data_IF_374375766340
#
_entry.id   IF_374375766340
#
_cell.length_a   1.000
_cell.length_b   1.000
_cell.length_c   1.000
_cell.angle_alpha   90.00
_cell.angle_beta   90.00
_cell.angle_gamma   90.00
#
_symmetry.space_group_name_H-M   'P 1'
#
loop_
_entity.id
_entity.type
_entity.pdbx_description
1 polymer ?
#
# COMPACT_ATOMS: atom_id res chain seq x y z
N UNK A 1 -17.86 2.70 -23.57
CA UNK A 1 -17.33 1.16 -23.59
C UNK A 1 -18.98 1.01 -22.43
N UNK A 2 -19.80 -0.42 -22.75
CA UNK A 2 -20.51 -0.77 -21.91
C UNK A 2 -20.03 -2.18 -21.10
N UNK A 3 -19.82 -1.70 -19.67
CA UNK A 3 -19.37 -3.01 -19.24
C UNK A 3 -20.49 -3.63 -18.50
N UNK A 4 -20.09 -5.09 -17.98
CA UNK A 4 -20.99 -5.94 -17.70
C UNK A 4 -21.38 -6.21 -16.56
N UNK A 5 -22.66 -6.37 -16.03
CA UNK A 5 -22.92 -6.66 -14.56
C UNK A 5 -22.43 -7.82 -13.92
N UNK A 6 -21.60 -7.66 -12.92
CA UNK A 6 -21.18 -8.24 -12.27
C UNK A 6 -21.37 -8.81 -10.82
N UNK A 7 -21.69 -10.12 -10.56
CA UNK A 7 -22.19 -10.47 -9.19
C UNK A 7 -21.03 -11.30 -8.35
N UNK A 8 -21.10 -11.87 -7.23
CA UNK A 8 -20.29 -13.06 -6.73
C UNK A 8 -20.63 -13.97 -7.56
N UNK A 9 -19.42 -14.67 -7.96
CA UNK A 9 -18.83 -15.85 -8.49
C UNK A 9 -18.81 -15.47 -10.43
N UNK A 10 -18.62 -14.20 -10.44
CA UNK A 10 -18.21 -13.73 -11.94
C UNK A 10 -16.82 -14.43 -11.34
N UNK A 11 -15.90 -14.13 -12.80
CA UNK A 11 -14.71 -14.26 -12.73
C UNK A 11 -14.23 -14.11 -14.17
N UNK A 12 -12.72 -13.72 -14.18
CA UNK A 12 -12.34 -13.41 -15.74
C UNK A 12 -11.43 -11.87 -15.86
N UNK A 13 -11.54 -11.69 -17.07
CA UNK A 13 -10.45 -10.21 -17.13
C UNK A 13 -11.69 -9.28 -16.86
N UNK A 14 -12.61 -8.94 -16.73
CA UNK A 14 -13.93 -8.04 -16.47
C UNK A 14 -13.78 -8.24 -15.01
N UNK A 15 -13.46 -8.88 -14.03
CA UNK A 15 -13.35 -9.10 -12.48
C UNK A 15 -12.25 -8.46 -12.20
N UNK A 16 -10.78 -8.96 -13.11
CA UNK A 16 -9.53 -8.43 -13.22
C UNK A 16 -9.50 -6.64 -13.55
N UNK A 17 -10.43 -6.21 -14.25
CA UNK A 17 -10.49 -4.74 -14.47
C UNK A 17 -11.41 -4.38 -13.17
N UNK A 18 -12.28 -4.89 -12.65
CA UNK A 18 -13.20 -4.42 -11.63
C UNK A 18 -12.11 -4.15 -10.63
N UNK A 19 -11.64 -4.92 -9.95
CA UNK A 19 -10.59 -5.34 -8.85
C UNK A 19 -9.58 -4.30 -8.72
N UNK A 20 -9.02 -3.53 -10.07
CA UNK A 20 -8.06 -2.61 -10.07
C UNK A 20 -8.90 -1.69 -10.27
N UNK A 21 -9.63 -0.91 -10.79
CA UNK A 21 -10.60 -0.12 -10.61
C UNK A 21 -11.12 0.42 -9.19
N UNK A 22 -11.55 -0.74 -8.64
CA UNK A 22 -12.09 -0.69 -7.04
C UNK A 22 -10.61 -0.21 -6.42
N UNK A 23 -9.47 -0.46 -6.12
CA UNK A 23 -8.16 -0.49 -6.13
C UNK A 23 -8.02 1.11 -5.82
N UNK A 24 -8.41 1.71 -6.72
CA UNK A 24 -8.01 3.20 -6.90
C UNK A 24 -8.93 3.83 -5.52
N UNK A 25 -10.14 3.52 -5.14
CA UNK A 25 -10.89 4.23 -4.14
C UNK A 25 -10.30 3.38 -2.68
N UNK A 26 -9.38 2.06 -2.48
CA UNK A 26 -8.72 2.19 -1.39
C UNK A 26 -9.05 0.72 -1.17
N UNK A 27 -9.71 -0.20 -1.96
CA UNK A 27 -10.30 -1.41 -1.92
C UNK A 27 -9.08 -2.70 -1.40
N UNK A 28 -8.27 -2.11 -1.64
CA UNK A 28 -6.82 -3.48 -1.07
C UNK A 28 -6.80 -4.98 -1.50
N UNK A 29 -7.30 -4.95 -2.86
CA UNK A 29 -7.71 -6.48 -3.22
C UNK A 29 -6.23 -6.89 -4.05
N UNK A 30 -6.05 -7.64 -3.88
CA UNK A 30 -5.11 -8.72 -4.99
C UNK A 30 -6.18 -8.95 -6.68
N UNK A 31 -6.15 -8.26 -7.70
CA UNK A 31 -6.55 -8.93 -8.53
C UNK A 31 -6.23 -10.38 -9.36
N UNK A 32 -7.26 -11.44 -8.96
CA UNK A 32 -6.92 -12.35 -9.19
C UNK A 32 -8.12 -13.12 -9.85
N UNK A 33 -9.02 -11.71 -10.43
CA UNK A 33 -10.04 -12.46 -11.32
C UNK A 33 -10.87 -12.82 -10.75
N UNK A 34 -10.97 -13.04 -9.81
CA UNK A 34 -12.49 -13.83 -8.83
C UNK A 34 -13.35 -12.89 -8.15
N UNK A 35 -14.17 -13.11 -8.39
CA UNK A 35 -15.31 -12.30 -7.72
C UNK A 35 -15.90 -12.85 -5.94
N UNK A 36 -15.18 -12.96 -5.32
CA UNK A 36 -15.34 -13.76 -4.14
C UNK A 36 -16.24 -12.62 -3.02
N UNK A 37 -15.89 -12.84 -1.50
CA UNK A 37 -16.44 -12.41 -0.77
C UNK A 37 -15.55 -11.30 -0.42
N UNK A 38 -14.25 -10.59 -0.65
CA UNK A 38 -13.32 -9.67 -1.20
C UNK A 38 -14.05 -8.65 -2.01
N UNK A 39 -13.83 -9.41 -2.53
CA UNK A 39 -14.73 -7.92 -3.80
C UNK A 39 -15.85 -7.59 -3.63
N UNK A 40 -16.77 -8.51 -3.22
CA UNK A 40 -18.31 -8.67 -2.69
C UNK A 40 -17.90 -6.76 -1.59
N UNK A 41 -17.34 -7.05 -0.72
CA UNK A 41 -16.92 -6.11 0.59
C UNK A 41 -15.93 -4.76 0.04
N UNK A 42 -15.65 -5.21 -1.15
CA UNK A 42 -14.83 -3.86 -1.91
C UNK A 42 -16.37 -3.24 -2.40
N UNK A 43 -16.76 -3.80 -3.56
CA UNK A 43 -18.03 -3.43 -4.06
C UNK A 43 -18.88 -2.74 -3.36
N UNK A 44 -19.18 -3.13 -1.90
CA UNK A 44 -20.39 -2.25 -1.08
C UNK A 44 -19.48 -1.21 -0.44
N UNK A 45 -18.28 -1.24 -0.25
CA UNK A 45 -17.77 0.12 0.31
C UNK A 45 -17.18 1.06 -0.95
N UNK A 46 -17.06 0.96 -2.05
CA UNK A 46 -16.95 1.99 -3.26
C UNK A 46 -18.18 2.32 -3.64
N UNK A 47 -19.40 1.55 -3.31
CA UNK A 47 -20.73 2.23 -3.32
C UNK A 47 -21.41 2.82 -2.43
N UNK A 48 -21.01 2.72 -1.23
CA UNK A 48 -21.03 3.70 0.26
C UNK A 48 -20.36 4.95 -0.22
N UNK A 49 -18.72 5.39 -0.65
CA UNK A 49 -17.69 6.20 -0.59
C UNK A 49 -18.46 7.16 -2.60
N UNK A 50 -19.58 6.06 -3.18
CA UNK A 50 -20.02 6.59 -4.19
C UNK A 50 -21.04 7.30 -3.64
N UNK A 51 -21.73 7.15 -2.45
CA UNK A 51 -23.28 7.47 -2.25
C UNK A 51 -24.19 6.87 -3.06
N UNK A 52 -23.97 5.60 -3.50
CA UNK A 52 -25.08 4.75 -4.21
C UNK A 52 -25.36 3.59 -3.44
N UNK A 53 -26.51 3.15 -3.80
CA UNK A 53 -27.14 2.13 -3.22
C UNK A 53 -26.37 0.63 -2.96
N UNK A 54 -25.97 0.53 -1.94
CA UNK A 54 -24.64 -0.96 -1.74
C UNK A 54 -25.36 -1.58 -1.81
N UNK A 55 -25.79 -2.59 -2.87
CA UNK A 55 -26.09 -3.45 -3.64
C UNK A 55 -25.17 -4.73 -3.47
N UNK A 56 -23.90 -4.16 -3.17
CA UNK A 56 -22.80 -5.60 -3.52
C UNK A 56 -22.77 -6.07 -5.18
N UNK A 57 -23.50 -5.33 -5.91
CA UNK A 57 -23.03 -5.53 -7.19
C UNK A 57 -22.43 -4.80 -8.59
N UNK A 58 -21.26 -5.15 -9.33
CA UNK A 58 -21.09 -4.09 -10.18
C UNK A 58 -22.07 -3.56 -11.20
N UNK A 59 -23.13 -2.46 -11.36
CA UNK A 59 -23.56 -2.13 -12.46
C UNK A 59 -23.36 -0.54 -12.74
N UNK A 60 -23.77 -0.64 -14.14
CA UNK A 60 -23.28 0.56 -14.75
C UNK A 60 -22.78 1.79 -14.12
N UNK A 61 -24.04 2.07 -12.63
CA UNK A 61 -23.04 3.47 -12.03
C UNK A 61 -22.31 3.36 -11.04
N UNK A 62 -21.90 1.86 -10.74
CA UNK A 62 -20.75 2.09 -9.91
C UNK A 62 -19.25 1.84 -11.01
N UNK A 63 -19.48 1.37 -12.32
CA UNK A 63 -18.62 1.50 -12.83
C UNK A 63 -18.20 2.66 -13.60
N UNK A 64 -19.21 3.78 -13.98
CA UNK A 64 -19.17 4.88 -14.54
C UNK A 64 -18.28 5.83 -13.18
N UNK A 65 -18.55 5.50 -12.17
CA UNK A 65 -17.83 6.15 -10.60
C UNK A 65 -16.46 5.49 -10.63
N UNK A 66 -16.43 4.36 -10.40
CA UNK A 66 -14.50 4.11 -10.57
C UNK A 66 -13.80 4.58 -11.67
N UNK A 67 -14.35 4.40 -12.94
CA UNK A 67 -13.69 5.20 -14.36
C UNK A 67 -13.51 6.45 -14.10
N UNK A 68 -13.72 7.39 -13.22
CA UNK A 68 -13.65 8.62 -13.22
C UNK A 68 -12.68 8.82 -12.22
N UNK A 69 -12.47 7.85 -11.28
CA UNK A 69 -11.23 7.88 -10.27
C UNK A 69 -9.78 8.35 -10.58
N UNK A 70 -8.82 8.78 -10.54
CA UNK A 70 -7.99 9.28 -10.79
C UNK A 70 -7.37 8.18 -10.43
N UNK A 71 -5.72 7.87 -10.70
CA UNK A 71 -4.58 7.21 -9.78
C UNK A 71 -4.74 7.53 -8.45
N UNK A 72 -4.61 6.87 -7.29
CA UNK A 72 -4.03 6.99 -5.93
C UNK A 72 -2.93 7.89 -6.11
N UNK A 73 -1.85 7.28 -6.58
CA UNK A 73 -0.69 7.85 -6.48
C UNK A 73 0.00 8.19 -8.19
N UNK A 74 0.15 8.82 -8.81
CA UNK A 74 0.74 8.89 -9.97
C UNK A 74 1.86 7.89 -10.46
N UNK A 75 3.11 8.39 -9.20
CA UNK A 75 4.28 7.54 -9.17
C UNK A 75 4.36 5.97 -9.62
N UNK A 76 3.26 5.36 -9.17
CA UNK A 76 2.79 4.20 -9.00
C UNK A 76 1.47 3.21 -9.57
N UNK A 77 2.03 1.84 -10.07
CA UNK A 77 0.67 1.80 -10.28
C UNK A 77 -0.35 0.94 -8.95
N UNK A 78 -1.38 1.60 -9.71
CA UNK A 78 -2.83 1.27 -8.62
C UNK A 78 -2.74 -0.55 -7.53
N UNK A 79 -2.68 -1.15 -8.06
CA UNK A 79 -2.57 -2.62 -7.68
C UNK A 79 -1.30 -2.92 -7.11
N UNK A 80 -0.22 -2.01 -6.98
CA UNK A 80 1.10 -1.68 -5.78
C UNK A 80 0.84 -0.78 -5.28
N UNK A 81 0.03 0.67 -5.02
CA UNK A 81 -0.43 1.03 -3.93
C UNK A 81 -1.30 0.25 -3.09
N UNK A 82 -1.99 -0.83 -3.86
CA UNK A 82 -3.59 -1.47 -2.65
C UNK A 82 -2.41 -2.29 -2.15
N UNK A 83 -1.78 -3.12 -2.89
CA UNK A 83 -0.27 -3.89 -1.95
C UNK A 83 0.22 -3.51 -0.76
N UNK A 84 0.73 -2.14 -1.17
CA UNK A 84 1.59 -1.79 -0.04
C UNK A 84 0.41 -1.27 1.18
N UNK A 85 -0.55 -0.93 0.70
CA UNK A 85 -1.60 -0.30 2.32
C UNK A 85 -1.98 -2.15 2.44
N UNK A 86 -2.07 -3.07 1.80
CA UNK A 86 -2.89 -4.01 2.23
C UNK A 86 -1.92 -4.36 3.40
N UNK A 87 -0.64 -4.79 3.01
CA UNK A 87 0.72 -4.99 4.20
C UNK A 87 1.00 -4.44 4.87
N UNK A 88 0.47 -3.24 5.07
CA UNK A 88 0.23 -2.33 6.68
C UNK A 88 -0.74 -2.42 7.53
N UNK A 89 -2.20 -2.93 6.64
CA UNK A 89 -3.29 -2.56 7.00
C UNK A 89 -3.71 -3.82 7.74
N UNK A 90 -3.58 -5.45 7.23
CA UNK A 90 -4.22 -6.63 6.99
C UNK A 90 -5.63 -6.21 6.10
N UNK A 91 -5.60 -5.12 4.89
CA UNK A 91 -6.84 -4.96 4.06
C UNK A 91 -8.52 -4.62 5.00
N UNK A 92 -9.26 -4.21 3.51
CA UNK A 92 -10.37 -3.21 4.56
C UNK A 92 -11.09 -3.50 5.69
N UNK A 93 -11.38 -5.03 5.31
CA UNK A 93 -11.99 -6.40 6.37
C UNK A 93 -11.49 -5.76 7.98
N UNK A 94 -10.40 -6.07 7.55
CA UNK A 94 -9.49 -5.94 9.08
C UNK A 94 -9.17 -4.80 9.56
N UNK A 95 -9.25 -3.65 8.88
CA UNK A 95 -8.81 -2.13 9.00
C UNK A 95 -10.34 -1.57 9.56
N UNK A 96 -11.83 -2.10 9.01
CA UNK A 96 -12.56 -1.21 9.73
C UNK A 96 -13.31 -2.14 10.91
N UNK A 97 -12.68 -3.58 11.52
CA UNK A 97 -13.03 -4.16 12.50
C UNK A 97 -11.71 -4.32 13.26
N UNK A 98 -10.65 -3.33 13.37
CA UNK A 98 -9.25 -3.59 14.15
C UNK A 98 -8.71 -1.96 14.13
N UNK A 99 -8.14 -1.66 12.71
CA UNK A 99 -7.19 -0.91 12.74
C UNK A 99 -8.10 0.48 12.40
N UNK A 100 -9.63 0.56 11.87
CA UNK A 100 -10.38 2.41 12.76
C UNK A 100 -10.10 3.05 13.85
N UNK A 101 -9.48 1.97 14.97
CA UNK A 101 -8.90 3.16 16.07
C UNK A 101 -7.60 3.20 15.70
N UNK A 102 -7.44 4.42 17.28
CA UNK A 102 -5.84 4.72 17.38
C UNK A 102 -5.03 4.07 17.94
N UNK A 103 -3.76 3.35 17.93
CA UNK A 103 -3.60 2.31 18.74
C UNK A 103 -1.83 2.49 18.42
N UNK A 104 -0.95 1.61 19.36
CA UNK A 104 0.08 1.86 19.86
C UNK A 104 0.74 0.04 18.99
N UNK A 105 1.73 0.31 18.55
CA UNK A 105 2.52 -0.66 17.51
C UNK A 105 3.74 -0.71 18.63
N UNK A 106 4.17 -0.42 19.58
CA UNK A 106 5.05 -0.82 20.30
C UNK A 106 6.25 -0.03 20.14
N UNK A 107 7.44 -0.34 21.11
CA UNK A 107 8.80 0.10 20.71
C UNK A 107 8.59 1.68 20.50
N UNK A 108 9.42 2.34 20.04
CA UNK A 108 9.63 3.71 20.10
C UNK A 108 8.61 4.64 19.62
N UNK A 109 7.46 3.99 19.06
CA UNK A 109 6.61 4.73 18.05
C UNK A 109 5.26 5.56 18.90
N UNK A 110 5.03 6.73 18.43
CA UNK A 110 3.44 7.06 19.30
C UNK A 110 2.09 5.85 19.05
N UNK A 111 1.31 6.88 19.18
CA UNK A 111 -0.02 7.07 18.68
C UNK A 111 -0.23 6.50 17.47
N UNK A 112 -1.05 5.72 16.56
CA UNK A 112 -0.72 5.27 15.21
C UNK A 112 -2.26 5.48 15.00
N UNK A 113 -2.65 6.45 13.96
CA UNK A 113 -3.96 6.47 13.08
C UNK A 113 -3.67 6.10 11.88
N UNK A 114 -4.81 5.73 10.96
CA UNK A 114 -5.28 5.56 9.58
C UNK A 114 -3.94 4.57 9.01
N UNK A 115 -3.72 4.70 8.12
CA UNK A 115 -2.44 3.79 7.10
C UNK A 115 -0.93 4.03 7.72
N UNK A 116 -0.66 3.82 8.96
CA UNK A 116 0.42 3.64 9.60
C UNK A 116 1.19 5.03 9.45
N UNK A 117 0.35 6.25 10.12
CA UNK A 117 0.48 7.73 10.27
C UNK A 117 0.97 7.64 12.20
N UNK A 118 2.05 7.67 12.33
CA UNK A 118 2.32 7.88 14.07
C UNK A 118 2.49 9.46 14.08
N UNK A 119 1.64 9.68 15.06
CA UNK A 119 1.46 10.82 15.94
C UNK A 119 2.81 11.72 16.33
N UNK A 120 3.72 10.55 16.83
CA UNK A 120 5.28 11.05 17.08
C UNK A 120 6.09 11.51 16.58
N UNK A 121 5.51 11.81 15.00
CA UNK A 121 6.66 11.93 13.88
C UNK A 121 6.39 13.19 12.99
N UNK A 122 5.50 13.61 13.87
CA UNK A 122 4.67 14.77 12.88
C UNK A 122 4.27 16.02 13.79
N UNK A 123 4.57 16.95 13.14
CA UNK A 123 4.55 18.84 13.69
C UNK A 123 2.40 18.89 13.95
N UNK A 124 1.92 19.51 14.32
CA UNK A 124 0.51 20.12 14.91
C UNK A 124 0.22 20.52 13.46
N UNK A 125 0.88 21.07 12.60
CA UNK A 125 1.06 22.10 11.38
C UNK A 125 0.85 21.43 10.31
N UNK A 126 1.33 19.94 10.27
CA UNK A 126 1.43 18.93 9.37
C UNK A 126 0.18 17.81 9.60
N UNK A 127 -0.08 17.66 11.00
CA UNK A 127 -1.56 16.80 11.27
C UNK A 127 -2.88 17.81 10.88
N UNK A 128 -2.61 18.59 11.40
CA UNK A 128 -3.97 19.54 10.74
C UNK A 128 -3.61 19.82 9.04
N UNK A 129 -2.64 19.81 8.39
CA UNK A 129 -2.73 20.16 6.88
C UNK A 129 -3.56 19.10 6.48
N UNK A 130 -2.95 17.72 7.21
CA UNK A 130 -3.30 16.55 6.62
C UNK A 130 -4.59 15.45 6.77
N UNK A 131 -4.97 16.16 8.13
CA UNK A 131 -6.42 15.60 8.39
C UNK A 131 -7.61 16.46 8.58
N UNK A 132 -7.67 17.79 8.24
CA UNK A 132 -8.93 18.81 9.41
C UNK A 132 -10.03 18.60 8.04
N UNK A 133 -9.61 18.30 6.91
CA UNK A 133 -11.11 17.81 5.84
C UNK A 133 -11.00 16.94 6.02
N UNK A 134 -11.21 15.76 6.93
CA UNK A 134 -11.20 14.64 6.86
C UNK A 134 -11.82 14.01 8.26
N UNK A 135 -12.08 14.84 9.68
CA UNK A 135 -12.14 14.97 10.96
C UNK A 135 -12.53 15.86 11.74
N UNK A 136 -13.92 15.02 12.64
CA UNK A 136 -14.15 16.61 13.12
C UNK A 136 -13.46 17.10 14.16
N UNK A 137 -13.69 18.19 14.29
CA UNK A 137 -12.68 19.11 15.37
C UNK A 137 -12.40 18.86 16.86
N UNK A 138 -12.95 18.20 17.31
CA UNK A 138 -13.20 17.53 18.81
C UNK A 138 -12.31 16.42 18.33
N UNK A 139 -12.61 15.28 17.50
CA UNK A 139 -11.27 14.49 17.21
C UNK A 139 -9.85 14.89 16.53
N UNK A 140 -9.56 15.62 15.89
CA UNK A 140 -8.74 16.47 15.97
C UNK A 140 -7.91 16.97 17.17
N UNK A 141 -8.17 17.80 18.48
CA UNK A 141 -8.19 18.24 18.97
C UNK A 141 -7.80 17.06 19.93
N UNK A 142 -8.20 16.06 20.38
CA UNK A 142 -8.16 15.02 21.09
C UNK A 142 -6.65 14.48 20.34
N UNK A 143 -6.64 14.16 19.80
CA UNK A 143 -5.35 13.37 19.27
C UNK A 143 -4.06 14.26 18.35
N UNK A 144 -4.62 15.60 18.88
CA UNK A 144 -3.15 16.82 18.83
C UNK A 144 -2.28 16.34 19.92
N UNK A 145 -3.31 15.57 21.52
CA UNK A 145 -2.89 15.65 22.60
C UNK A 145 -1.45 14.78 22.58
N UNK A 146 -1.30 13.69 21.52
CA UNK A 146 -0.54 12.82 21.16
C UNK A 146 0.97 12.81 19.94
N UNK A 147 0.77 14.08 19.72
CA UNK A 147 1.95 14.37 18.83
C UNK A 147 3.54 14.94 19.90
N UNK A 148 4.10 13.87 18.50
CA UNK A 148 5.63 13.74 19.24
C UNK A 148 5.68 13.29 20.36
N UNK A 149 5.06 12.50 20.71
CA UNK A 149 4.70 11.29 22.76
C UNK A 149 5.07 10.44 21.95
N UNK A 150 5.74 9.17 22.69
CA UNK A 150 5.34 7.90 22.76
C UNK A 150 4.17 7.24 23.48
N UNK A 151 3.44 6.78 22.67
CA UNK A 151 2.58 6.05 23.03
C UNK A 151 2.54 4.65 24.12
N UNK A 152 1.30 4.92 24.07
CA UNK A 152 1.19 3.06 25.28
C UNK A 152 -0.24 2.67 24.87
N UNK A 153 -0.31 1.11 25.44
CA UNK A 153 -1.51 0.56 25.13
C UNK A 153 -2.85 1.23 26.20
N UNK A 154 -2.22 1.99 26.87
CA UNK A 154 -3.31 2.04 27.93
C UNK A 154 -3.97 3.48 27.10
N UNK A 155 -3.26 4.38 26.46
CA UNK A 155 -3.80 5.64 25.94
C UNK A 155 -4.27 5.01 24.63
N UNK A 156 -3.58 4.45 24.09
CA UNK A 156 -4.84 3.75 22.76
C UNK A 156 -6.20 3.42 23.26
N UNK A 157 -6.35 1.97 24.43
CA UNK A 157 -7.73 1.85 25.09
C UNK A 157 -8.31 3.41 25.04
N UNK A 158 -8.12 4.21 26.03
CA UNK A 158 -8.78 5.30 26.34
C UNK A 158 -9.23 5.84 25.57
N UNK A 159 -8.35 6.23 24.30
CA UNK A 159 -8.86 6.69 22.67
C UNK A 159 -10.04 6.10 22.30
N UNK A 160 -10.10 4.58 22.31
CA UNK A 160 -10.87 3.82 21.87
C UNK A 160 -12.22 3.79 22.90
N UNK A 161 -12.29 3.71 24.06
CA UNK A 161 -12.84 3.92 24.88
C UNK A 161 -14.08 5.31 24.49
N UNK A 162 -13.13 6.32 24.52
CA UNK A 162 -13.62 7.96 24.05
C UNK A 162 -14.28 7.78 22.65
N UNK A 163 -14.40 6.37 21.53
CA UNK A 163 -15.00 6.34 20.57
C UNK A 163 -14.43 7.15 19.33
N UNK A 164 -13.17 7.87 19.99
CA UNK A 164 -12.11 8.05 18.52
C UNK A 164 -11.60 7.03 17.40
N UNK A 165 -12.41 6.79 16.13
CA UNK A 165 -12.19 6.24 15.28
C UNK A 165 -12.29 6.75 13.94
N UNK A 166 -11.37 6.67 13.27
CA UNK A 166 -10.81 6.94 11.88
C UNK A 166 -11.00 6.31 10.60
N UNK A 167 -11.93 7.12 9.98
CA UNK A 167 -13.07 6.23 9.01
C UNK A 167 -11.71 6.22 8.12
N UNK A 168 -11.58 4.82 7.06
CA UNK A 168 -11.28 4.17 6.43
C UNK A 168 -11.01 5.00 5.48
N UNK A 169 -12.25 6.20 4.72
CA UNK A 169 -12.21 6.93 3.55
C UNK A 169 -11.06 7.92 4.24
N UNK A 170 -10.76 8.48 4.89
CA UNK A 170 -10.04 9.62 5.75
C UNK A 170 -8.84 9.21 5.88
N UNK A 171 -8.52 7.75 6.08
CA UNK A 171 -7.16 7.22 5.85
C UNK A 171 -6.44 6.82 4.65
N UNK A 172 -7.08 6.26 3.39
CA UNK A 172 -6.37 6.18 2.23
C UNK A 172 -6.61 7.50 1.96
N UNK A 173 -7.03 8.48 1.93
CA UNK A 173 -7.05 9.84 1.46
C UNK A 173 -5.12 10.34 2.23
N UNK A 174 -5.36 10.72 2.95
CA UNK A 174 -4.03 10.69 3.84
C UNK A 174 -3.02 9.65 3.54
N UNK A 175 -3.12 8.30 3.69
CA UNK A 175 -1.86 7.18 2.84
C UNK A 175 -1.60 7.76 1.87
N UNK A 176 -2.24 8.14 0.64
CA UNK A 176 -1.78 7.98 -0.97
C UNK A 176 -1.30 9.46 -1.10
N UNK A 177 -1.80 10.80 -0.22
CA UNK A 177 -0.85 12.31 -0.38
C UNK A 177 -0.23 12.13 0.09
N UNK A 178 -0.05 12.01 1.30
CA UNK A 178 0.74 12.27 2.77
C UNK A 178 1.78 11.33 2.98
N UNK A 179 1.45 10.05 3.23
CA UNK A 179 2.07 9.11 3.72
C UNK A 179 3.38 7.97 2.88
N UNK A 180 2.51 7.59 1.72
CA UNK A 180 2.85 6.88 0.55
C UNK A 180 3.85 8.04 -0.36
N UNK A 181 3.50 9.27 -0.66
CA UNK A 181 4.89 9.95 -0.81
C UNK A 181 6.30 10.40 -0.35
N UNK A 182 6.26 10.30 0.79
CA UNK A 182 7.04 10.16 1.84
C UNK A 182 7.92 8.66 2.11
N UNK A 183 7.53 7.70 1.46
CA UNK A 183 8.03 6.82 1.68
C UNK A 183 8.23 6.48 0.19
N UNK A 184 7.85 6.96 -0.81
CA UNK A 184 8.28 7.05 -1.98
C UNK A 184 9.54 7.72 -2.96
N UNK A 185 10.02 9.21 -2.17
CA UNK A 185 11.23 9.62 -1.54
C UNK A 185 12.47 9.11 -1.36
N UNK A 186 11.82 8.48 0.37
CA UNK A 186 12.93 7.57 0.85
C UNK A 186 13.32 6.36 -0.19
N UNK A 187 12.71 5.83 -0.41
CA UNK A 187 12.73 5.02 -1.73
C UNK A 187 13.62 5.17 -2.76
N UNK A 188 13.11 5.94 -3.81
CA UNK A 188 14.02 6.99 -4.54
C UNK A 188 15.60 7.36 -4.19
N UNK A 189 15.36 7.61 -2.82
CA UNK A 189 17.00 8.17 -2.44
C UNK A 189 17.52 6.89 -2.26
N UNK A 190 17.68 5.33 -1.90
CA UNK A 190 17.60 4.82 -1.44
C UNK A 190 17.80 3.82 -2.73
N UNK A 191 17.04 3.73 -4.00
CA UNK A 191 16.88 3.19 -5.45
C UNK A 191 16.41 4.43 -6.38
N UNK A 192 17.66 4.91 -7.01
CA UNK A 192 17.53 6.29 -8.07
C UNK A 192 16.86 5.66 -9.30
N UNK A 193 17.29 4.40 -9.74
CA UNK A 193 16.14 4.02 -11.13
C UNK A 193 14.69 3.51 -10.60
N UNK A 194 14.50 3.49 -9.54
CA UNK A 194 12.60 3.15 -9.15
C UNK A 194 11.80 3.71 -10.30
N UNK A 195 11.83 5.03 -10.50
CA UNK A 195 10.76 4.97 -11.54
C UNK A 195 11.07 4.78 -13.01
N UNK A 196 12.23 4.07 -13.27
CA UNK A 196 12.00 3.71 -14.41
C UNK A 196 11.78 2.15 -14.56
N UNK A 197 11.58 1.32 -13.00
CA UNK A 197 11.13 0.06 -13.46
C UNK A 197 9.51 -0.50 -13.96
N UNK A 198 9.95 -1.66 -14.34
CA UNK A 198 8.45 -1.92 -15.01
C UNK A 198 7.02 -2.26 -13.94
N UNK A 199 6.08 -1.55 -14.57
CA UNK A 199 5.25 -2.29 -13.63
C UNK A 199 4.77 -2.26 -12.32
N UNK A 200 4.78 -2.99 -11.30
CA UNK A 200 4.62 -3.00 -9.93
C UNK A 200 6.02 -3.18 -9.26
N UNK A 201 7.43 -3.07 -10.00
CA UNK A 201 8.23 -3.30 -9.21
C UNK A 201 9.06 -2.07 -8.69
N UNK A 202 8.56 -1.10 -9.27
CA UNK A 202 8.20 0.27 -8.11
C UNK A 202 8.05 0.33 -6.88
N UNK A 203 6.56 -0.91 -7.03
CA UNK A 203 5.78 -1.14 -5.56
C UNK A 203 6.54 -1.73 -4.68
N UNK A 204 6.93 -2.70 -5.29
CA UNK A 204 7.63 -3.90 -4.00
C UNK A 204 9.01 -3.14 -3.59
N UNK A 205 9.62 -2.24 -4.09
CA UNK A 205 10.86 -1.69 -3.56
C UNK A 205 10.30 -0.46 -2.61
N UNK A 206 9.27 0.09 -2.85
CA UNK A 206 8.58 1.12 -1.83
C UNK A 206 8.06 0.44 -0.71
N UNK A 207 6.59 -1.04 -0.91
CA UNK A 207 6.84 -1.78 0.18
C UNK A 207 7.96 -2.33 1.14
N UNK A 208 8.66 -2.88 0.33
CA UNK A 208 10.23 -3.45 1.44
C UNK A 208 10.69 -1.86 2.01
N UNK A 209 10.94 -0.94 1.27
CA UNK A 209 11.45 0.85 2.26
C UNK A 209 10.39 0.90 3.10
N UNK A 210 8.69 0.52 2.96
CA UNK A 210 7.93 1.09 4.37
C UNK A 210 8.15 -0.07 5.32
N UNK A 211 8.42 -1.40 5.06
CA UNK A 211 8.33 -2.29 6.15
C UNK A 211 10.09 -2.50 6.46
N UNK A 212 11.23 -1.76 6.28
CA UNK A 212 12.37 -1.77 7.04
C UNK A 212 13.57 -0.77 6.60
N UNK A 213 12.81 0.33 6.00
CA UNK A 213 13.23 1.71 6.26
C UNK A 213 14.41 1.48 5.31
N UNK A 214 14.90 2.73 4.61
CA UNK A 214 15.58 3.19 3.70
C UNK A 214 17.40 2.69 3.57
N UNK A 215 17.75 2.39 4.56
CA UNK A 215 18.99 2.30 5.33
C UNK A 215 19.64 0.93 4.21
N UNK A 216 20.61 1.04 3.30
CA UNK A 216 21.62 0.08 3.08
C UNK A 216 22.35 -0.19 3.46
N UNK A 217 22.55 -0.05 4.51
CA UNK A 217 23.85 -0.57 5.23
C UNK A 217 23.62 -0.65 7.09
N UNK A 218 24.29 -1.69 7.53
CA UNK A 218 23.88 -2.32 8.91
C UNK A 218 23.97 -3.88 8.58
N UNK A 219 24.05 -4.54 9.78
CA UNK A 219 23.74 -6.00 9.71
C UNK A 219 23.13 -6.92 9.38
N UNK A 220 21.59 -6.52 8.70
CA UNK A 220 20.92 -6.99 8.06
C UNK A 220 20.39 -6.41 6.89
N UNK A 221 21.23 -5.40 6.36
CA UNK A 221 21.13 -4.80 5.58
C UNK A 221 21.40 -4.99 3.94
N UNK A 222 22.40 -6.25 4.25
CA UNK A 222 23.23 -6.91 2.56
C UNK A 222 22.32 -6.80 1.47
N UNK A 223 20.70 -7.19 1.66
CA UNK A 223 20.06 -7.57 0.23
C UNK A 223 19.85 -6.47 0.11
N UNK A 224 19.20 -5.54 0.74
CA UNK A 224 18.88 -4.15 0.24
C UNK A 224 20.29 -3.31 -0.43
N UNK A 225 21.32 -3.47 -0.03
CA UNK A 225 22.08 -3.33 -0.68
C UNK A 225 22.86 -3.73 -1.85
N UNK A 226 22.41 -5.07 -1.92
CA UNK A 226 22.47 -6.21 -3.73
C UNK A 226 21.62 -5.36 -4.31
N UNK A 227 19.90 -5.34 -3.82
CA UNK A 227 19.53 -5.00 -4.57
C UNK A 227 19.80 -3.21 -5.39
N UNK A 228 20.32 -2.81 -4.57
CA UNK A 228 20.75 -1.16 -5.28
C UNK A 228 22.15 -1.86 -6.23
N UNK A 229 22.93 -2.08 -6.41
CA UNK A 229 23.75 -2.90 -6.91
C UNK A 229 23.28 -3.18 -8.38
N UNK A 230 22.40 -4.31 -8.26
CA UNK A 230 21.39 -4.69 -9.33
C UNK A 230 21.09 -3.56 -10.54
N UNK A 231 20.07 -2.56 -9.46
CA UNK A 231 19.39 -1.89 -10.28
C UNK A 231 20.35 -0.89 -10.84
N UNK A 232 21.71 -0.77 -10.25
CA UNK A 232 22.48 0.39 -10.79
C UNK A 232 23.43 -0.08 -12.30
N UNK A 233 23.39 -1.84 -12.20
CA UNK A 233 23.59 -2.35 -13.44
C UNK A 233 22.95 -2.04 -14.27
N UNK A 234 22.16 -2.50 -13.93
CA UNK A 234 20.96 -2.88 -14.47
C UNK A 234 20.29 -1.47 -15.82
N UNK A 235 20.26 -0.25 -14.82
CA UNK A 235 20.36 1.32 -15.43
C UNK A 235 21.29 1.61 -16.23
N UNK A 236 22.65 1.31 -15.99
CA UNK A 236 24.10 1.43 -16.81
C UNK A 236 23.73 0.42 -18.25
N UNK A 237 23.28 -0.31 -18.06
CA UNK A 237 23.27 -1.64 -19.13
C UNK A 237 22.07 -0.83 -20.04
N UNK A 238 21.04 -0.14 -19.64
CA UNK A 238 20.06 -0.03 -20.34
C UNK A 238 20.46 1.04 -20.99
N UNK A 239 20.97 1.65 -20.69
CA UNK A 239 21.94 3.37 -21.29
C UNK A 239 22.41 2.98 -22.16
N UNK A 240 23.09 1.83 -22.01
CA UNK A 240 24.07 1.22 -23.20
C UNK A 240 23.23 0.20 -24.57
N UNK A 241 21.89 0.61 -24.20
CA UNK A 241 20.95 -0.17 -25.53
C UNK A 241 20.95 -1.74 -25.23
N UNK A 242 20.89 -1.95 -24.07
CA UNK A 242 20.70 -3.11 -23.58
C UNK A 242 18.92 -3.53 -23.94
N UNK A 243 18.56 -4.64 -24.32
CA UNK A 243 17.42 -4.87 -24.56
C UNK A 243 16.46 -5.30 -23.67
N UNK A 244 14.87 -5.30 -23.90
CA UNK A 244 14.06 -5.75 -22.75
C UNK A 244 14.14 -6.86 -21.81
N UNK A 245 14.80 -8.07 -22.78
CA UNK A 245 15.11 -9.13 -22.25
C UNK A 245 16.28 -9.15 -21.63
N UNK A 246 17.08 -8.58 -21.83
CA UNK A 246 18.66 -8.61 -21.29
C UNK A 246 18.00 -7.85 -19.58
N UNK A 247 17.93 -6.82 -20.00
CA UNK A 247 17.02 -5.80 -19.24
C UNK A 247 16.62 -6.58 -17.84
N UNK A 248 15.46 -7.42 -18.24
CA UNK A 248 14.90 -8.52 -17.29
C UNK A 248 15.91 -9.64 -16.66
N UNK A 249 16.76 -10.23 -17.48
CA UNK A 249 17.69 -11.18 -16.74
C UNK A 249 18.54 -10.69 -16.06
N UNK A 250 19.23 -9.19 -15.66
CA UNK A 250 19.80 -8.55 -15.13
C UNK A 250 18.85 -8.37 -13.14
N UNK A 251 17.81 -7.98 -13.89
CA UNK A 251 16.53 -7.58 -12.58
C UNK A 251 16.42 -8.65 -12.09
N UNK A 252 16.36 -10.38 -12.50
CA UNK A 252 15.67 -11.15 -11.62
C UNK A 252 16.18 -11.76 -10.50
N UNK A 253 17.13 -11.15 -10.11
CA UNK A 253 18.00 -11.78 -8.86
C UNK A 253 17.39 -10.73 -7.57
N UNK A 254 16.58 -9.91 -8.39
CA UNK A 254 16.34 -8.61 -6.92
C UNK A 254 15.13 -9.99 -6.20
N UNK A 255 14.12 -10.40 -6.95
CA UNK A 255 13.48 -11.83 -6.21
C UNK A 255 14.35 -12.01 -5.66
N UNK A 256 15.83 -12.62 -6.02
CA UNK A 256 15.99 -13.62 -4.89
C UNK A 256 16.58 -13.08 -3.52
N UNK A 257 17.19 -11.90 -3.88
CA UNK A 257 17.46 -11.00 -2.53
C UNK A 257 16.58 -10.61 -1.50
N UNK A 258 15.16 -10.51 -2.40
CA UNK A 258 13.66 -10.09 -1.41
C UNK A 258 13.08 -11.77 -0.61
N UNK A 259 13.96 -12.89 -1.38
CA UNK A 259 13.20 -14.06 -0.47
C UNK A 259 14.79 -14.08 0.81
N UNK A 260 15.94 -14.11 0.40
CA UNK A 260 17.25 -14.23 1.33
C UNK A 260 16.58 -13.85 2.30
N UNK A 261 16.18 -12.11 2.49
CA UNK A 261 15.63 -11.57 3.90
C UNK A 261 15.34 -12.23 5.02
N UNK A 262 14.23 -13.96 4.55
CA UNK A 262 13.00 -14.26 4.98
C UNK A 262 14.41 -14.89 6.64
N UNK A 263 15.20 -15.01 6.12
CA UNK A 263 16.39 -15.26 7.33
C UNK A 263 16.13 -14.66 8.50
N UNK A 264 15.88 -13.13 8.56
CA UNK A 264 15.61 -12.46 9.82
C UNK A 264 14.75 -12.72 10.49
N UNK A 265 14.11 -13.62 9.87
CA UNK A 265 12.34 -13.85 11.02
C UNK A 265 12.20 -15.12 11.14
N UNK A 266 11.56 -15.57 12.05
CA UNK A 266 10.89 -16.85 12.38
C UNK A 266 9.83 -17.20 10.91
N UNK A 267 9.74 -18.76 11.00
CA UNK A 267 9.01 -19.03 9.59
C UNK A 267 7.37 -18.79 9.81
N UNK A 268 7.11 -18.70 10.76
CA UNK A 268 5.52 -18.15 10.94
C UNK A 268 5.28 -16.60 10.81
N UNK A 269 6.57 -15.86 10.51
CA UNK A 269 6.01 -14.36 10.87
C UNK A 269 5.24 -13.90 9.16
N UNK A 270 4.89 -13.40 9.54
CA UNK A 270 3.65 -12.48 8.41
C UNK A 270 4.80 -11.81 7.47
N UNK A 271 6.26 -11.65 7.95
CA UNK A 271 7.14 -10.38 7.02
C UNK A 271 7.54 -11.68 6.12
N UNK A 272 7.55 -12.76 6.70
CA UNK A 272 8.23 -14.03 5.75
C UNK A 272 7.25 -14.68 4.61
N UNK A 273 6.06 -14.30 4.94
CA UNK A 273 5.02 -13.84 3.67
C UNK A 273 4.89 -13.04 2.63
N UNK A 274 5.29 -11.28 3.21
CA UNK A 274 5.34 -10.92 2.76
C UNK A 274 6.63 -10.64 1.56
N UNK A 275 7.60 -11.11 2.06
CA UNK A 275 8.92 -11.32 1.10
C UNK A 275 8.36 -11.80 0.15
N UNK A 276 7.77 -13.40 0.69
CA UNK A 276 7.47 -14.12 -0.68
C UNK A 276 6.67 -13.70 -1.73
N UNK A 277 5.56 -12.69 -1.69
CA UNK A 277 4.44 -12.23 -2.13
C UNK A 277 5.42 -11.00 -3.25
N UNK A 278 5.87 -10.43 -2.33
CA UNK A 278 7.25 -9.30 -3.06
C UNK A 278 8.08 -9.63 -4.29
N UNK A 279 8.56 -10.48 -3.99
CA UNK A 279 9.52 -11.79 -4.65
C UNK A 279 8.47 -12.14 -6.19
N UNK A 280 7.22 -12.67 -5.92
CA UNK A 280 6.79 -12.82 -6.57
C UNK A 280 5.97 -11.73 -7.60
N UNK A 281 5.37 -10.50 -7.14
CA UNK A 281 4.81 -10.01 -7.79
C UNK A 281 6.08 -8.89 -8.73
N UNK A 282 7.45 -8.95 -8.35
CA UNK A 282 8.60 -8.75 -8.76
C UNK A 282 8.85 -9.35 -9.87
N UNK A 283 8.43 -11.19 -9.61
CA UNK A 283 9.02 -11.49 -11.05
C UNK A 283 7.65 -11.59 -12.49
N UNK A 284 6.49 -11.74 -11.69
CA UNK A 284 5.24 -11.71 -12.52
C UNK A 284 5.24 -10.15 -13.34
N UNK A 285 5.67 -9.15 -12.37
CA UNK A 285 5.61 -7.40 -13.36
C UNK A 285 7.05 -7.52 -14.46
N UNK A 286 7.79 -8.19 -14.24
CA UNK A 286 9.19 -8.22 -15.34
C UNK A 286 8.74 -9.24 -17.02
N UNK A 287 7.88 -9.83 -16.19
CA UNK A 287 7.26 -11.49 -17.22
C UNK A 287 6.52 -10.33 -17.65
N UNK A 288 5.42 -9.75 -17.59
CA UNK A 288 4.32 -8.96 -18.50
C UNK A 288 5.00 -7.72 -18.69
N UNK A 289 5.95 -7.16 -18.48
CA UNK A 289 6.62 -5.85 -19.32
C UNK A 289 7.96 -5.46 -19.89
N UNK A 290 8.71 -6.53 -20.06
CA UNK A 290 9.96 -6.78 -20.81
C UNK A 290 10.02 -8.08 -21.02
N UNK A 291 9.96 -7.88 -22.41
CA UNK A 291 9.73 -8.85 -23.59
C UNK A 291 10.88 -8.53 -24.56
#
# INVERSE_FOLDING_TARGET
>A
MTYPKLTQGSKGKDVSALQTLLNKVGAMLRVDGDYGPGTTAAIRYAQEVARQKVTGIADAALWDFLQQQPKPFAPLDTNGVAFIALEETGGLAYYQRVTRFPHYPGGKSGITIGVGYDLRFHTADEFYSDWSDYLPKATLQELEKDIGKQGSAARAEALKALGIEVPFYAAWQVFVRKTLPGFYKKTLIAYPSLAALPGLCASVLVSLVYNRGPALSGHNREEMANIRRILDQAEQARQQGKTGAELKQMLLPVADELLEMKRYWPVTSGLVKRRQLEANIWRDSLDAHLV
#
